data_IF_313699948881
#
_entry.id   IF_313699948881
#
_cell.length_a   1.000
_cell.length_b   1.000
_cell.length_c   1.000
_cell.angle_alpha   90.00
_cell.angle_beta   90.00
_cell.angle_gamma   90.00
#
_symmetry.space_group_name_H-M   'P 1'
#
loop_
_entity.id
_entity.type
_entity.pdbx_description
1 polymer ?
#
# COMPACT_ATOMS: atom_id res chain seq x y z
N UNK A 1 50.53 -35.89 1.06
CA UNK A 1 50.28 -35.35 1.75
C UNK A 1 49.54 -33.97 2.17
N UNK A 2 48.62 -33.78 1.42
CA UNK A 2 48.44 -32.68 1.29
C UNK A 2 46.79 -32.18 2.01
N UNK A 3 46.57 -31.86 3.11
CA UNK A 3 45.69 -32.11 3.83
C UNK A 3 44.52 -30.86 3.84
N UNK A 4 43.51 -31.12 2.95
CA UNK A 4 42.45 -29.87 3.02
C UNK A 4 41.83 -29.65 4.07
N UNK A 5 41.91 -28.54 4.91
CA UNK A 5 41.24 -27.98 6.03
C UNK A 5 40.08 -27.55 5.51
N UNK A 6 38.79 -28.22 5.55
CA UNK A 6 37.15 -28.17 5.21
C UNK A 6 36.87 -27.38 6.66
N UNK A 7 36.67 -26.04 6.38
CA UNK A 7 35.86 -25.15 7.71
C UNK A 7 34.86 -25.60 8.54
N UNK A 8 34.69 -25.75 9.78
CA UNK A 8 34.28 -26.38 10.75
C UNK A 8 32.54 -26.00 10.61
N UNK A 9 31.81 -27.07 10.69
CA UNK A 9 30.66 -27.14 11.02
C UNK A 9 30.27 -25.63 12.04
N UNK A 10 30.83 -25.20 12.88
CA UNK A 10 30.61 -24.35 14.02
C UNK A 10 30.28 -22.93 13.60
N UNK A 11 31.47 -22.51 12.31
CA UNK A 11 30.63 -20.96 11.51
C UNK A 11 29.59 -21.52 10.31
N UNK A 12 29.13 -22.96 9.85
CA UNK A 12 27.65 -22.64 9.26
C UNK A 12 26.45 -22.41 10.36
N UNK A 13 27.07 -22.53 11.89
CA UNK A 13 26.40 -22.30 12.78
C UNK A 13 25.27 -21.01 13.01
N UNK A 14 26.43 -20.29 13.19
CA UNK A 14 26.59 -18.64 13.52
C UNK A 14 25.95 -17.68 12.32
N UNK A 15 25.99 -18.36 10.80
CA UNK A 15 24.80 -17.89 9.87
C UNK A 15 23.28 -17.73 9.96
N UNK A 16 23.20 -19.10 10.79
CA UNK A 16 21.58 -19.34 11.21
C UNK A 16 21.24 -18.72 12.24
N UNK A 17 21.64 -18.02 13.20
CA UNK A 17 21.46 -17.36 14.71
C UNK A 17 21.56 -15.92 14.55
N UNK A 18 21.74 -14.97 13.42
CA UNK A 18 21.54 -13.58 12.60
C UNK A 18 19.85 -13.96 11.93
N UNK A 19 19.04 -15.12 12.67
CA UNK A 19 17.88 -14.41 12.54
C UNK A 19 17.63 -12.90 13.18
N UNK A 20 17.60 -12.01 11.93
CA UNK A 20 17.15 -10.56 12.14
C UNK A 20 15.83 -10.37 12.93
N UNK A 21 16.10 -10.00 13.87
CA UNK A 21 14.61 -10.25 14.83
C UNK A 21 13.97 -8.78 14.18
N UNK A 22 13.05 -9.65 13.32
CA UNK A 22 12.25 -8.79 12.16
C UNK A 22 10.75 -8.99 13.55
N UNK A 23 11.35 -7.11 14.27
CA UNK A 23 10.21 -6.72 14.83
C UNK A 23 8.87 -5.68 13.63
N UNK A 24 7.96 -6.25 14.00
CA UNK A 24 7.06 -5.11 13.13
C UNK A 24 6.94 -3.83 13.60
N UNK A 25 6.35 -2.64 13.39
CA UNK A 25 6.52 -1.44 13.79
C UNK A 25 5.30 -1.54 14.53
N UNK A 26 5.10 -0.73 16.04
CA UNK A 26 3.61 -1.06 16.70
C UNK A 26 2.49 -0.53 15.82
N UNK A 27 1.49 0.03 15.98
CA UNK A 27 -0.09 1.03 15.33
C UNK A 27 0.58 2.14 15.14
N UNK A 28 1.32 2.49 16.31
CA UNK A 28 1.32 3.55 16.63
C UNK A 28 2.99 4.03 15.50
N UNK A 29 3.81 3.63 15.52
CA UNK A 29 4.84 4.06 14.73
C UNK A 29 4.19 3.96 13.46
N UNK A 30 3.21 2.45 12.77
CA UNK A 30 2.56 3.10 11.37
C UNK A 30 1.49 3.82 11.16
N UNK A 31 1.09 4.80 12.23
CA UNK A 31 0.33 5.70 12.30
C UNK A 31 1.01 6.53 11.93
N UNK A 32 2.12 7.27 12.23
CA UNK A 32 3.04 7.97 12.05
C UNK A 32 3.84 8.21 10.75
N UNK A 33 3.92 6.81 10.17
CA UNK A 33 4.15 6.41 9.01
C UNK A 33 3.36 6.26 7.83
N UNK A 34 1.64 6.19 8.30
CA UNK A 34 0.78 7.07 7.29
C UNK A 34 0.65 8.01 6.91
N UNK A 35 1.15 9.38 7.86
CA UNK A 35 0.97 10.68 7.87
C UNK A 35 2.58 11.27 7.19
N UNK A 36 3.27 10.95 7.21
CA UNK A 36 5.00 11.13 6.92
C UNK A 36 4.84 10.37 5.42
N UNK A 37 4.19 9.73 4.97
CA UNK A 37 4.68 8.84 3.52
C UNK A 37 4.10 9.75 2.67
N UNK A 38 5.13 9.55 1.77
CA UNK A 38 5.14 10.93 0.28
C UNK A 38 5.37 9.68 -0.70
N UNK A 39 5.00 10.15 -2.08
CA UNK A 39 5.24 9.30 -3.05
C UNK A 39 6.88 10.01 -3.63
N UNK A 40 7.74 8.57 -3.52
CA UNK A 40 8.85 9.53 -3.89
C UNK A 40 9.81 9.18 -5.23
N UNK A 41 9.86 10.09 -6.44
CA UNK A 41 10.09 9.59 -7.63
C UNK A 41 11.18 9.91 -8.18
N UNK A 42 12.87 10.13 -7.46
CA UNK A 42 13.67 10.54 -7.24
C UNK A 42 14.65 9.68 -6.67
N UNK A 43 15.09 8.70 -6.67
CA UNK A 43 15.95 7.95 -5.41
C UNK A 43 17.64 7.76 -5.58
N UNK A 44 18.20 7.94 -5.10
CA UNK A 44 20.32 8.28 -4.81
C UNK A 44 20.74 7.67 -5.56
N UNK A 45 20.29 5.83 -6.27
CA UNK A 45 20.92 5.08 -6.79
C UNK A 45 21.54 4.59 -5.81
N UNK A 46 21.56 4.66 -4.46
CA UNK A 46 22.41 3.51 -3.56
C UNK A 46 21.65 2.41 -3.73
N UNK A 47 22.34 1.47 -2.81
CA UNK A 47 20.93 0.02 -2.59
C UNK A 47 20.73 0.14 -1.11
N UNK A 48 19.65 -0.52 -0.86
CA UNK A 48 18.84 -0.80 0.18
C UNK A 48 20.21 -1.41 1.08
N UNK A 49 20.17 -1.40 2.49
CA UNK A 49 20.86 -1.62 3.51
C UNK A 49 20.47 -3.16 3.73
N UNK A 50 21.14 -4.08 3.72
CA UNK A 50 20.38 -5.04 4.62
C UNK A 50 19.66 -5.47 5.48
N UNK A 51 19.42 -4.62 6.39
CA UNK A 51 18.59 -4.77 7.32
C UNK A 51 17.31 -4.25 6.86
N UNK A 52 16.89 -3.35 5.72
CA UNK A 52 16.10 -2.99 5.14
C UNK A 52 15.50 -4.26 4.27
N UNK A 53 16.46 -4.76 3.26
CA UNK A 53 15.82 -6.49 2.69
C UNK A 53 15.56 -6.96 3.52
N UNK A 54 16.34 -7.60 4.43
CA UNK A 54 15.80 -8.20 5.61
C UNK A 54 14.33 -8.75 6.02
N UNK A 55 13.61 -7.00 6.32
CA UNK A 55 12.44 -6.33 6.74
C UNK A 55 11.58 -7.27 5.25
N UNK A 56 12.10 -6.86 4.01
CA UNK A 56 11.41 -7.36 2.60
C UNK A 56 11.60 -8.37 2.83
N UNK A 57 12.46 -9.23 2.72
CA UNK A 57 12.08 -10.77 2.20
C UNK A 57 11.30 -11.72 3.62
N UNK A 58 11.52 -11.20 4.77
CA UNK A 58 10.82 -11.27 5.86
C UNK A 58 9.34 -11.22 5.53
N UNK A 59 8.85 -10.58 5.48
CA UNK A 59 7.30 -9.85 5.62
C UNK A 59 7.12 -10.77 4.39
N UNK A 60 7.78 -10.81 2.69
CA UNK A 60 6.86 -11.16 1.95
C UNK A 60 7.42 -12.95 2.29
N UNK A 61 8.24 -13.42 3.08
CA UNK A 61 8.09 -15.14 3.13
C UNK A 61 7.07 -15.25 4.34
N UNK A 62 6.32 -14.91 5.11
CA UNK A 62 5.25 -14.70 6.33
C UNK A 62 4.01 -15.10 5.36
N UNK A 63 3.47 -16.35 5.62
CA UNK A 63 1.85 -16.69 4.82
C UNK A 63 1.37 -16.05 5.80
N UNK A 64 1.00 -15.47 7.09
CA UNK A 64 0.21 -14.69 7.87
C UNK A 64 0.31 -13.46 7.62
N UNK A 65 1.39 -12.32 7.39
CA UNK A 65 1.74 -11.45 6.60
C UNK A 65 0.94 -10.79 5.69
N UNK A 66 0.96 -12.41 4.14
CA UNK A 66 0.39 -11.89 3.06
C UNK A 66 -1.11 -12.93 3.00
N UNK A 67 -1.45 -12.73 4.03
CA UNK A 67 -2.91 -12.52 3.96
C UNK A 67 -3.95 -11.90 4.45
N UNK A 68 -5.10 -11.07 3.61
CA UNK A 68 -5.60 -9.98 3.73
C UNK A 68 -6.97 -10.21 4.37
N UNK A 69 -7.47 -8.80 5.01
CA UNK A 69 -8.51 -8.66 5.83
C UNK A 69 -9.57 -9.79 5.38
N UNK A 70 -10.24 -9.94 4.32
CA UNK A 70 -11.08 -11.10 4.10
C UNK A 70 -10.66 -12.48 3.92
N UNK A 71 -8.87 -12.73 4.12
CA UNK A 71 -8.84 -14.33 4.15
C UNK A 71 -8.01 -14.50 2.63
N UNK A 72 -7.64 -13.49 2.13
CA UNK A 72 -7.14 -13.70 0.46
C UNK A 72 -5.68 -13.69 0.60
N UNK A 73 -5.33 -14.69 0.12
CA UNK A 73 -3.70 -14.80 0.00
C UNK A 73 -3.30 -14.11 -1.10
N UNK A 74 -2.02 -12.74 -1.10
CA UNK A 74 -1.86 -12.48 -2.35
C UNK A 74 -0.76 -12.49 -2.56
N UNK A 75 -0.11 -12.06 -3.93
CA UNK A 75 0.77 -12.34 -4.25
C UNK A 75 1.91 -11.03 -4.59
N UNK A 76 3.19 -10.71 -4.07
CA UNK A 76 4.09 -9.72 -4.13
C UNK A 76 5.44 -10.55 -4.54
N UNK A 77 6.10 -10.05 -5.23
CA UNK A 77 7.34 -9.81 -5.86
C UNK A 77 8.46 -8.90 -5.52
N UNK A 78 9.69 -9.65 -5.29
CA UNK A 78 10.63 -8.22 -5.18
C UNK A 78 11.81 -8.97 -6.41
N UNK A 79 12.28 -7.87 -6.94
CA UNK A 79 12.86 -7.44 -7.74
C UNK A 79 13.94 -6.65 -7.20
N UNK A 80 15.41 -7.11 -7.25
CA UNK A 80 16.46 -6.07 -6.68
C UNK A 80 17.45 -6.29 -7.79
N UNK A 81 18.57 -5.37 -7.43
CA UNK A 81 19.64 -5.06 -8.66
C UNK A 81 19.25 -4.61 -9.79
N UNK A 82 17.49 -4.12 -10.01
CA UNK A 82 17.57 -4.11 -11.04
C UNK A 82 17.86 -1.99 -12.02
N UNK A 83 18.40 -2.14 -13.14
CA UNK A 83 18.26 -0.77 -13.44
C UNK A 83 16.99 -0.07 -13.36
N UNK A 84 16.62 0.81 -12.81
CA UNK A 84 15.09 1.37 -12.60
C UNK A 84 14.87 2.25 -14.02
N UNK A 85 16.27 2.49 -14.28
CA UNK A 85 16.14 3.33 -16.10
C UNK A 85 16.17 2.78 -17.14
N UNK A 86 17.35 1.68 -17.10
CA UNK A 86 17.28 0.74 -18.29
C UNK A 86 16.54 -0.43 -18.56
N UNK A 87 15.95 -0.91 -17.45
CA UNK A 87 15.49 -2.43 -17.43
C UNK A 87 13.77 -1.87 -17.02
N UNK A 88 13.10 -0.78 -16.48
CA UNK A 88 11.82 -1.09 -16.14
C UNK A 88 11.33 0.42 -16.88
N UNK A 89 10.98 0.34 -17.80
CA UNK A 89 10.47 1.98 -18.07
C UNK A 89 9.63 2.23 -17.38
N UNK A 90 9.96 3.50 -16.74
CA UNK A 90 9.00 4.19 -16.34
C UNK A 90 8.29 5.60 -17.06
N UNK A 91 8.61 5.65 -18.29
CA UNK A 91 8.61 6.87 -19.37
C UNK A 91 9.36 8.24 -18.63
N UNK A 92 10.14 8.53 -17.21
CA UNK A 92 10.77 9.42 -17.04
C UNK A 92 10.23 10.33 -16.19
N UNK A 93 8.97 9.23 -15.11
CA UNK A 93 8.18 9.40 -14.25
C UNK A 93 8.84 9.29 -12.86
N UNK A 94 9.78 7.78 -12.86
CA UNK A 94 10.26 7.86 -11.52
C UNK A 94 11.66 7.31 -12.15
N UNK A 95 12.72 7.63 -11.04
CA UNK A 95 14.08 7.26 -11.67
C UNK A 95 15.03 7.11 -10.48
N UNK A 96 16.35 5.95 -10.89
CA UNK A 96 17.07 5.96 -9.94
C UNK A 96 16.98 4.88 -8.92
N UNK A 97 16.21 4.49 -8.82
CA UNK A 97 15.76 3.15 -7.95
C UNK A 97 16.63 1.74 -8.28
N UNK A 98 16.98 0.90 -7.40
CA UNK A 98 17.52 -0.30 -7.65
C UNK A 98 16.54 -1.26 -7.17
N UNK A 99 15.75 -1.58 -6.60
CA UNK A 99 14.62 -2.10 -6.08
C UNK A 99 12.98 -2.04 -6.17
N UNK A 100 12.08 -3.06 -6.45
CA UNK A 100 11.13 -3.13 -6.76
C UNK A 100 10.11 -3.76 -6.58
N UNK A 101 8.89 -3.69 -5.74
CA UNK A 101 7.88 -4.72 -5.72
C UNK A 101 7.28 -4.79 -6.75
N UNK A 102 6.24 -5.79 -7.05
CA UNK A 102 5.81 -6.18 -8.07
C UNK A 102 4.07 -6.75 -7.56
N UNK A 103 3.64 -6.04 -7.63
CA UNK A 103 1.60 -6.76 -7.22
C UNK A 103 1.04 -7.32 -7.62
N UNK A 104 0.96 -9.00 -8.06
CA UNK A 104 0.11 -9.31 -8.48
C UNK A 104 -0.92 -10.34 -7.76
N UNK A 105 -1.75 -10.16 -8.99
CA UNK A 105 -3.42 -10.13 -8.75
C UNK A 105 -4.13 -11.06 -9.95
N UNK A 106 -4.94 -12.04 -9.62
CA UNK A 106 -6.03 -11.98 -10.85
C UNK A 106 -6.98 -10.50 -10.58
N UNK A 107 -7.84 -10.24 -11.85
CA UNK A 107 -8.42 -8.73 -11.87
C UNK A 107 -9.70 -9.22 -11.34
N UNK A 108 -9.63 -8.91 -9.97
CA UNK A 108 -10.57 -9.58 -9.35
C UNK A 108 -10.77 -8.02 -8.27
N UNK A 109 -12.31 -7.38 -8.27
CA UNK A 109 -12.39 -6.71 -7.16
C UNK A 109 -11.69 -6.64 -5.52
N UNK A 110 -11.77 -7.73 -4.70
CA UNK A 110 -11.64 -7.91 -3.74
C UNK A 110 -10.10 -8.67 -3.71
N UNK A 111 -9.54 -9.25 -4.92
CA UNK A 111 -8.22 -9.46 -5.10
C UNK A 111 -6.82 -8.64 -4.84
N UNK A 112 -7.51 -7.49 -5.90
CA UNK A 112 -6.53 -6.40 -5.78
C UNK A 112 -7.15 -5.55 -4.60
N UNK A 113 -7.52 -5.39 -3.98
CA UNK A 113 -8.16 -4.54 -2.65
C UNK A 113 -7.42 -5.38 -1.46
N UNK A 114 -7.33 -6.53 -1.30
CA UNK A 114 -6.64 -7.41 -0.05
C UNK A 114 -5.10 -7.34 -0.74
N UNK A 115 -4.61 -7.84 -1.72
CA UNK A 115 -3.29 -7.21 -2.41
C UNK A 115 -3.06 -5.54 -1.89
N UNK A 116 -3.66 -4.54 -2.04
CA UNK A 116 -2.73 -3.26 -1.96
C UNK A 116 -3.35 -3.22 -0.26
N UNK A 117 -4.35 -3.49 0.33
CA UNK A 117 -4.59 -3.49 1.97
C UNK A 117 -2.75 -4.02 2.83
N UNK A 118 -2.25 -5.54 2.30
CA UNK A 118 -1.13 -5.90 2.63
C UNK A 118 0.37 -5.22 2.14
N UNK A 119 0.55 -4.76 0.57
CA UNK A 119 1.86 -4.35 0.37
C UNK A 119 1.74 -2.80 0.24
N UNK A 120 0.73 -2.00 1.11
CA UNK A 120 0.19 -1.15 2.19
C UNK A 120 1.24 -1.39 3.54
N UNK A 121 0.67 -2.05 3.83
CA UNK A 121 1.69 -2.73 5.50
C UNK A 121 2.78 -2.63 5.18
N UNK A 122 3.33 -3.13 3.77
CA UNK A 122 5.26 -2.80 3.76
C UNK A 122 5.42 -1.82 3.80
N UNK A 123 4.45 -1.16 2.64
CA UNK A 123 5.24 0.39 2.63
C UNK A 123 5.06 1.39 3.43
N UNK A 124 4.19 1.17 5.01
CA UNK A 124 4.17 2.27 5.56
C UNK A 124 5.07 1.30 6.90
N UNK A 125 5.98 0.15 6.89
CA UNK A 125 7.01 -0.44 7.22
C UNK A 125 7.98 0.26 6.66
N UNK A 126 8.40 0.17 5.19
CA UNK A 126 9.52 0.77 5.03
C UNK A 126 9.63 2.25 5.05
N UNK A 127 8.12 2.71 4.43
CA UNK A 127 8.69 4.34 5.18
C UNK A 127 8.99 4.75 6.53
N UNK A 128 8.67 3.86 7.96
CA UNK A 128 8.87 4.27 8.97
C UNK A 128 10.26 3.47 8.99
N UNK A 129 10.92 2.89 8.61
CA UNK A 129 12.54 2.57 8.16
C UNK A 129 13.12 3.91 7.27
N UNK A 130 12.69 5.11 6.76
CA UNK A 130 13.16 5.92 6.39
C UNK A 130 13.04 5.61 4.32
N UNK A 131 12.80 4.43 4.33
CA UNK A 131 12.63 4.20 2.95
C UNK A 131 11.69 4.80 1.94
N UNK A 132 12.29 5.29 0.68
CA UNK A 132 11.10 6.16 0.05
C UNK A 132 10.48 4.88 -0.83
N UNK A 133 9.01 5.38 -1.40
CA UNK A 133 8.38 4.66 -2.37
C UNK A 133 7.08 4.99 -3.40
N UNK A 134 6.92 4.61 -3.97
CA UNK A 134 5.79 5.35 -4.93
C UNK A 134 4.91 4.23 -5.87
N UNK A 135 3.53 4.07 -5.32
CA UNK A 135 2.75 3.06 -5.98
C UNK A 135 2.57 3.83 -7.80
N UNK A 136 2.88 2.85 -8.61
CA UNK A 136 2.60 3.55 -10.02
C UNK A 136 1.60 2.08 -10.33
N UNK A 137 0.08 1.86 -10.80
CA UNK A 137 -0.66 1.37 -11.37
C UNK A 137 -0.52 1.43 -12.54
N UNK A 138 -0.08 2.68 -13.32
CA UNK A 138 0.08 2.56 -14.67
C UNK A 138 1.75 3.39 -14.89
N UNK A 139 1.69 4.11 -16.03
CA UNK A 139 2.92 4.61 -16.10
C UNK A 139 4.13 3.80 -16.06
N UNK A 140 3.99 2.78 -16.15
CA UNK A 140 5.54 1.58 -16.64
C UNK A 140 5.31 0.62 -17.50
N UNK A 141 6.44 0.66 -18.04
CA UNK A 141 6.46 -0.81 -19.10
C UNK A 141 6.20 -2.25 -18.42
N UNK A 142 4.78 -2.90 -19.16
CA UNK A 142 4.36 -4.29 -17.95
C UNK A 142 5.16 -5.29 -18.62
N UNK A 143 5.59 -5.61 -19.94
CA UNK A 143 6.70 -6.48 -20.74
C UNK A 143 8.01 -6.31 -19.89
N UNK A 144 8.69 -5.24 -19.38
CA UNK A 144 9.57 -5.30 -18.69
C UNK A 144 10.30 -5.95 -17.35
N UNK A 145 8.57 -5.81 -16.66
CA UNK A 145 8.67 -6.25 -15.16
C UNK A 145 8.37 -7.68 -15.24
N UNK A 146 7.73 -8.38 -16.53
CA UNK A 146 7.10 -9.66 -16.72
C UNK A 146 7.90 -10.23 -17.28
N UNK A 147 9.09 -9.89 -17.88
CA UNK A 147 10.71 -10.52 -18.14
C UNK A 147 11.51 -11.70 -16.56
N UNK A 148 11.03 -10.63 -15.83
CA UNK A 148 12.20 -10.64 -14.73
C UNK A 148 11.04 -11.28 -13.32
N UNK A 149 9.54 -11.64 -13.68
CA UNK A 149 8.70 -11.68 -12.60
C UNK A 149 8.32 -12.79 -13.27
N UNK A 150 7.44 -14.39 -12.81
CA UNK A 150 6.27 -14.99 -13.18
C UNK A 150 5.31 -14.57 -12.70
N UNK A 151 4.36 -14.08 -13.68
CA UNK A 151 3.09 -13.94 -13.88
C UNK A 151 2.58 -15.16 -14.14
N UNK A 152 1.70 -15.52 -13.63
CA UNK A 152 0.19 -16.76 -14.09
C UNK A 152 -0.72 -17.05 -14.84
N UNK A 153 -1.33 -17.59 -15.62
CA UNK A 153 -2.22 -17.23 -16.31
C UNK A 153 -3.82 -16.57 -15.17
N UNK A 154 -4.44 -15.84 -15.77
CA UNK A 154 -5.24 -15.05 -15.42
C UNK A 154 -4.63 -14.21 -14.37
N UNK A 155 -3.53 -13.80 -14.06
CA UNK A 155 -3.06 -12.88 -13.34
C UNK A 155 -2.53 -11.61 -14.00
N UNK A 156 -2.51 -10.71 -13.48
CA UNK A 156 -2.05 -8.98 -14.05
C UNK A 156 -0.99 -8.56 -12.59
N UNK A 157 -0.28 -7.42 -13.26
CA UNK A 157 0.91 -6.84 -12.49
C UNK A 157 -0.18 -5.58 -12.47
N UNK A 158 -0.41 -5.75 -10.78
CA UNK A 158 -1.95 -4.67 -10.86
C UNK A 158 -1.10 -3.44 -10.21
N UNK A 159 0.03 -2.98 -10.08
CA UNK A 159 1.18 -2.03 -9.44
C UNK A 159 2.64 -2.77 -9.89
N UNK A 160 3.39 -1.37 -9.85
CA UNK A 160 4.87 -1.76 -9.26
C UNK A 160 4.82 -0.60 -8.06
N UNK A 161 6.20 -1.07 -7.22
CA UNK A 161 6.19 0.15 -6.08
C UNK A 161 7.63 -0.01 -6.33
N UNK A 162 8.37 1.44 -6.75
CA UNK A 162 9.82 1.27 -6.63
C UNK A 162 10.25 1.77 -5.65
N UNK A 163 11.98 1.11 -4.76
CA UNK A 163 11.84 1.59 -3.20
C UNK A 163 13.15 1.93 -3.62
N UNK A 164 13.94 2.60 -2.22
CA UNK A 164 15.27 3.27 -2.25
C UNK A 164 15.02 4.77 -1.85
N UNK A 165 16.29 4.75 -0.86
CA UNK A 165 16.71 6.27 -0.36
C UNK A 165 16.49 7.55 -1.42
N UNK A 166 15.59 8.72 -0.93
CA UNK A 166 14.77 9.88 -1.48
C UNK A 166 16.35 10.58 -2.76
N UNK A 167 16.68 10.46 -3.75
CA UNK A 167 17.89 11.49 -3.95
C UNK A 167 17.21 12.88 -4.51
N UNK A 168 18.51 13.53 -4.90
CA UNK A 168 18.38 14.88 -5.37
C UNK A 168 19.45 15.41 -4.53
N UNK A 169 19.44 16.82 -4.56
CA UNK A 169 20.39 17.80 -3.83
C UNK A 169 19.81 17.39 -2.55
N UNK A 170 20.15 16.83 -1.14
CA UNK A 170 19.97 17.29 0.08
C UNK A 170 19.99 18.84 0.10
N UNK A 171 18.79 19.69 -0.16
CA UNK A 171 19.60 21.36 0.00
C UNK A 171 19.56 20.82 1.83
N UNK A 172 20.71 21.31 2.22
CA UNK A 172 21.28 21.83 3.39
C UNK A 172 19.98 21.96 3.84
N UNK A 173 19.16 21.63 4.69
CA UNK A 173 18.44 22.16 5.68
C UNK A 173 17.48 20.84 6.62
N UNK A 174 18.89 19.61 7.09
CA UNK A 174 18.56 19.23 8.10
C UNK A 174 18.51 20.19 9.73
N UNK A 175 18.94 20.72 9.62
CA UNK A 175 18.93 21.58 11.08
C UNK A 175 18.04 22.50 11.38
N UNK A 176 16.77 22.64 10.76
CA UNK A 176 15.46 23.54 10.91
C UNK A 176 14.33 22.95 10.75
N UNK A 177 14.05 22.68 12.03
CA UNK A 177 12.18 22.34 11.96
C UNK A 177 11.67 23.08 11.52
N UNK A 178 10.26 22.90 11.76
CA UNK A 178 9.43 22.11 10.56
C UNK A 178 8.51 23.20 9.80
N UNK A 179 9.15 23.36 8.77
CA UNK A 179 8.74 24.19 7.93
C UNK A 179 7.88 23.64 6.78
N UNK A 180 6.54 23.51 6.89
CA UNK A 180 5.33 23.08 6.18
C UNK A 180 5.78 22.32 5.43
N UNK A 181 5.58 20.63 5.23
CA UNK A 181 5.47 19.85 5.02
C UNK A 181 4.24 19.86 3.21
N UNK A 182 4.32 20.55 2.69
CA UNK A 182 3.16 20.43 1.04
C UNK A 182 2.62 19.89 1.52
N UNK A 183 1.56 20.05 1.83
CA UNK A 183 0.42 19.46 2.58
C UNK A 183 0.15 18.93 0.98
N UNK A 184 -0.41 17.50 1.31
CA UNK A 184 -1.04 16.76 0.25
C UNK A 184 -2.02 17.02 0.22
N UNK A 185 -2.40 17.56 -0.46
CA UNK A 185 -4.04 17.93 -1.11
C UNK A 185 -5.02 16.81 -1.36
N UNK A 186 -5.50 16.47 0.31
CA UNK A 186 -6.32 15.65 0.26
C UNK A 186 -7.67 16.17 0.66
N UNK A 187 -8.70 15.75 0.07
CA UNK A 187 -9.87 15.85 0.53
C UNK A 187 -10.20 15.84 1.76
N UNK A 188 -11.58 16.63 2.13
CA UNK A 188 -12.25 16.92 3.59
C UNK A 188 -12.79 15.39 3.57
N UNK A 189 -13.03 15.07 4.91
CA UNK A 189 -13.04 13.70 5.33
C UNK A 189 -14.70 12.99 5.07
N UNK A 190 -15.37 14.58 4.91
CA UNK A 190 -16.95 14.75 4.54
C UNK A 190 -16.95 14.35 2.33
N UNK A 191 -15.87 14.62 1.94
CA UNK A 191 -16.11 14.34 0.17
C UNK A 191 -16.01 12.92 0.23
N UNK A 192 -15.16 11.79 0.77
CA UNK A 192 -15.81 10.13 1.08
C UNK A 192 -16.70 9.63 2.22
N UNK A 193 -16.54 10.40 2.99
CA UNK A 193 -17.39 9.89 4.46
C UNK A 193 -18.58 10.72 4.45
N UNK A 194 -19.57 9.12 4.58
CA UNK A 194 -20.98 9.55 4.98
C UNK A 194 -21.73 9.09 6.05
N UNK A 195 -22.93 9.32 6.47
CA UNK A 195 -23.77 8.75 7.06
C UNK A 195 -24.85 8.45 7.27
N UNK A 196 -24.86 6.69 7.34
CA UNK A 196 -26.44 5.90 7.02
C UNK A 196 -26.75 5.72 5.77
N UNK A 197 -26.19 6.73 4.75
CA UNK A 197 -26.54 6.35 3.55
C UNK A 197 -25.79 6.82 2.58
N UNK A 198 -25.23 7.10 1.64
CA UNK A 198 -24.31 7.48 0.68
C UNK A 198 -25.07 9.06 0.33
N UNK A 199 -24.30 10.11 0.10
CA UNK A 199 -24.68 11.55 0.05
C UNK A 199 -24.88 12.39 0.97
N UNK A 200 -24.78 11.79 2.41
CA UNK A 200 -25.15 12.43 3.53
C UNK A 200 -23.64 12.69 4.24
N UNK A 201 -23.30 13.72 4.10
CA UNK A 201 -22.13 13.78 4.94
C UNK A 201 -21.61 13.75 6.35
N UNK A 202 -21.04 12.88 6.80
CA UNK A 202 -20.23 12.68 8.05
C UNK A 202 -21.27 13.95 9.08
N UNK A 203 -20.09 15.29 8.72
CA UNK A 203 -19.74 16.61 9.48
C UNK A 203 -19.82 16.29 10.76
N UNK A 204 -19.01 15.26 11.15
CA UNK A 204 -18.62 15.39 12.41
C UNK A 204 -19.17 14.09 13.39
N UNK A 205 -20.43 13.55 12.73
CA UNK A 205 -21.60 13.11 13.25
C UNK A 205 -20.97 11.45 13.78
N UNK A 206 -20.07 11.17 13.42
CA UNK A 206 -19.23 9.92 13.89
C UNK A 206 -18.15 10.37 14.93
N UNK A 207 -18.28 10.76 16.21
CA UNK A 207 -16.96 11.01 17.03
C UNK A 207 -16.19 9.71 17.36
N UNK A 208 -16.78 9.12 17.12
CA UNK A 208 -15.34 7.74 17.48
C UNK A 208 -14.96 7.07 16.54
N UNK A 209 -15.23 7.19 15.19
CA UNK A 209 -14.33 6.86 14.18
C UNK A 209 -13.62 7.83 13.07
N UNK A 210 -14.14 9.23 13.82
CA UNK A 210 -13.80 10.46 13.18
C UNK A 210 -12.24 10.16 12.91
N UNK A 211 -11.75 10.12 13.80
CA UNK A 211 -10.46 10.05 13.90
C UNK A 211 -9.22 9.14 13.38
N UNK A 212 -10.00 8.17 13.19
CA UNK A 212 -9.64 6.93 12.39
C UNK A 212 -9.34 7.15 10.72
N UNK A 213 -11.07 7.57 9.95
CA UNK A 213 -11.57 7.97 9.00
C UNK A 213 -10.46 9.45 8.48
N UNK A 214 -10.08 10.68 9.53
CA UNK A 214 -9.32 11.44 8.85
C UNK A 214 -7.60 11.15 8.64
N UNK A 215 -7.58 10.32 9.74
CA UNK A 215 -5.85 9.22 9.08
C UNK A 215 -6.04 8.69 7.43
N UNK A 216 -7.04 8.34 7.36
CA UNK A 216 -6.95 7.30 6.39
C UNK A 216 -7.59 7.95 5.00
N UNK A 217 -7.58 9.50 4.59
CA UNK A 217 -7.81 9.98 3.89
C UNK A 217 -6.40 10.35 3.36
N UNK A 218 -5.45 9.94 3.74
CA UNK A 218 -3.64 10.57 3.60
C UNK A 218 -3.51 9.41 2.69
N UNK A 219 -4.07 8.14 2.68
CA UNK A 219 -3.28 6.99 2.02
C UNK A 219 -3.13 7.54 0.50
N UNK A 220 -2.51 7.33 -0.14
CA UNK A 220 -2.19 7.60 -1.51
C UNK A 220 -3.33 6.76 -2.36
N UNK A 221 -3.65 7.42 -3.81
CA UNK A 221 -4.53 7.20 -4.40
C UNK A 221 -4.21 7.57 -5.97
N UNK A 222 -4.57 7.09 -6.93
CA UNK A 222 -4.31 7.15 -8.41
C UNK A 222 -4.89 8.46 -8.83
N UNK A 223 -3.60 9.04 -9.62
CA UNK A 223 -4.04 10.39 -9.89
C UNK A 223 -4.36 11.65 -8.68
N UNK A 224 -4.09 10.80 -7.15
CA UNK A 224 -4.81 11.78 -6.06
C UNK A 224 -6.60 11.82 -6.30
N UNK A 225 -6.96 10.74 -7.17
CA UNK A 225 -8.72 10.87 -7.23
C UNK A 225 -9.81 10.77 -5.68
N UNK A 226 -9.24 9.73 -4.99
CA UNK A 226 -9.33 9.33 -3.14
C UNK A 226 -10.96 8.68 -3.85
N UNK A 227 -10.52 7.41 -4.14
CA UNK A 227 -11.33 6.66 -4.97
C UNK A 227 -12.18 5.71 -4.27
N UNK A 228 -12.19 5.87 -2.59
CA UNK A 228 -12.69 5.60 -1.77
C UNK A 228 -14.51 6.25 -1.19
N UNK A 229 -15.17 5.37 -1.12
CA UNK A 229 -16.46 6.06 -0.25
C UNK A 229 -16.81 4.98 0.94
N UNK A 230 -17.29 5.52 2.15
CA UNK A 230 -17.49 5.06 3.55
C UNK A 230 -18.52 5.42 3.82
N UNK A 231 -19.22 4.84 4.18
CA UNK A 231 -20.57 4.51 5.00
C UNK A 231 -20.91 4.40 6.04
N UNK A 232 -20.99 5.13 7.29
CA UNK A 232 -20.90 4.96 8.40
C UNK A 232 -22.84 4.99 9.37
N UNK A 233 -22.34 3.62 9.90
CA UNK A 233 -23.64 3.55 10.57
C UNK A 233 -24.05 4.06 11.64
N UNK A 234 -25.67 4.59 12.10
CA UNK A 234 -25.58 5.18 12.81
C UNK A 234 -25.15 5.35 14.33
N UNK A 235 -25.10 3.81 14.42
CA UNK A 235 -24.49 3.35 15.53
C UNK A 235 -22.94 3.31 16.07
N UNK A 236 -22.32 3.72 14.36
CA UNK A 236 -21.02 3.63 14.93
C UNK A 236 -20.13 2.46 14.77
N UNK A 237 -21.30 1.67 14.61
CA UNK A 237 -20.84 -0.19 14.84
C UNK A 237 -20.24 -0.37 13.40
N UNK A 238 -20.42 -0.11 12.16
CA UNK A 238 -20.46 -0.55 10.92
C UNK A 238 -19.60 0.62 10.12
N UNK A 239 -18.99 0.42 8.93
CA UNK A 239 -18.51 1.11 7.59
C UNK A 239 -18.66 0.20 6.33
N UNK A 240 -19.38 0.81 6.08
CA UNK A 240 -19.49 0.10 4.33
C UNK A 240 -18.94 0.70 3.78
N UNK A 241 -18.03 0.16 2.88
CA UNK A 241 -17.19 0.34 1.79
C UNK A 241 -16.98 0.43 0.36
N UNK A 242 -17.01 1.25 -0.45
CA UNK A 242 -17.18 1.49 -1.53
C UNK A 242 -15.94 1.52 -2.11
N UNK A 243 -15.59 1.00 -3.71
CA UNK A 243 -14.98 1.95 -4.57
C UNK A 243 -15.45 2.69 -5.40
N UNK A 244 -15.26 3.83 -6.17
CA UNK A 244 -16.13 4.58 -6.77
C UNK A 244 -14.84 5.12 -8.00
N UNK A 245 -15.70 4.97 -9.41
CA UNK A 245 -14.66 4.41 -10.17
C UNK A 245 -14.52 5.84 -11.12
N UNK A 246 -13.25 6.54 -11.29
CA UNK A 246 -13.39 7.53 -12.43
C UNK A 246 -12.03 7.39 -13.58
N UNK A 247 -12.11 6.35 -13.44
CA UNK A 247 -10.54 5.81 -14.18
C UNK A 247 -10.64 4.61 -14.99
N UNK A 248 -12.10 4.11 -15.62
CA UNK A 248 -12.39 2.89 -15.69
C UNK A 248 -11.46 3.03 -17.83
N UNK A 249 -11.89 4.29 -17.98
CA UNK A 249 -11.38 4.66 -19.36
C UNK A 249 -10.60 4.30 -19.81
N UNK A 250 -9.40 4.67 -18.32
CA UNK A 250 -7.43 4.48 -18.63
C UNK A 250 -7.24 3.42 -18.17
N UNK A 251 -8.09 2.21 -18.57
CA UNK A 251 -7.10 0.74 -18.09
C UNK A 251 -7.88 0.10 -19.35
N UNK A 252 -6.44 -0.50 -19.88
CA UNK A 252 -6.25 -1.20 -21.32
C UNK A 252 -4.63 -1.79 -20.96
N UNK A 253 -4.45 -1.78 -22.24
CA UNK A 253 -3.08 -2.77 -22.96
C UNK A 253 -2.41 -1.19 -23.10
N UNK A 254 -2.21 -0.13 -23.37
CA UNK A 254 -1.90 0.76 -24.12
C UNK A 254 -1.10 1.21 -22.89
N UNK A 255 -0.04 2.21 -23.83
CA UNK A 255 1.40 2.68 -23.08
C UNK A 255 0.29 4.09 -21.80
N UNK A 256 1.46 3.40 -20.99
CA UNK A 256 0.59 4.50 -19.18
C UNK A 256 -0.28 4.30 -19.27
N UNK A 257 -1.34 2.81 -19.53
CA UNK A 257 -2.49 2.83 -19.16
C UNK A 257 -2.85 1.94 -17.62
N UNK A 258 -3.23 1.88 -17.03
CA UNK A 258 -3.91 0.75 -15.89
C UNK A 258 -3.94 -0.37 -16.44
N UNK A 259 -3.26 -1.76 -15.97
CA UNK A 259 -3.55 -2.82 -16.10
C UNK A 259 -4.57 -3.42 -15.73
N UNK A 260 -5.49 -2.96 -14.33
CA UNK A 260 -6.72 -3.09 -13.70
C UNK A 260 -7.32 -1.78 -13.21
N UNK A 261 -8.72 -1.87 -12.77
CA UNK A 261 -9.04 -0.71 -12.20
C UNK A 261 -8.23 0.06 -10.66
N UNK A 262 -7.80 0.95 -10.80
CA UNK A 262 -6.92 1.27 -9.58
C UNK A 262 -7.39 1.56 -8.55
N UNK A 263 -8.75 1.94 -8.61
CA UNK A 263 -9.83 2.12 -7.52
C UNK A 263 -9.82 1.04 -6.23
N UNK A 264 -9.84 -0.28 -6.87
CA UNK A 264 -9.56 -0.94 -5.97
C UNK A 264 -8.39 -1.40 -4.95
N UNK A 265 -7.04 -0.71 -6.01
CA UNK A 265 -5.76 -0.77 -4.70
C UNK A 265 -6.23 0.61 -4.09
N UNK A 266 -6.72 1.55 -4.77
CA UNK A 266 -6.74 2.86 -3.91
C UNK A 266 -7.70 2.49 -2.18
N UNK A 267 -8.63 2.13 -2.42
CA UNK A 267 -9.55 1.17 -1.46
C UNK A 267 -8.51 0.62 -0.86
N UNK A 268 -7.80 -0.34 -0.99
CA UNK A 268 -7.11 -1.12 -0.24
C UNK A 268 -6.13 -0.25 0.94
N UNK A 269 -5.08 0.36 -0.08
CA UNK A 269 -4.34 1.81 0.43
C UNK A 269 -5.23 2.55 1.90
N UNK A 270 -6.38 2.75 1.59
CA UNK A 270 -7.30 3.20 2.40
C UNK A 270 -7.50 3.03 3.23
N UNK A 271 -8.31 1.15 3.36
CA UNK A 271 -8.46 0.84 4.28
C UNK A 271 -7.59 0.43 5.60
N UNK A 272 -5.80 -0.01 4.71
CA UNK A 272 -4.94 -0.59 5.55
C UNK A 272 -4.69 0.82 6.23
N UNK A 273 -4.68 2.25 6.34
CA UNK A 273 -4.88 3.41 7.14
C UNK A 273 -5.93 3.49 7.56
N UNK A 274 -7.05 3.10 7.41
CA UNK A 274 -7.64 3.23 8.30
C UNK A 274 -7.73 2.01 9.68
N UNK A 275 -7.88 0.43 9.03
CA UNK A 275 -7.28 -0.38 10.18
C UNK A 275 -6.22 0.27 11.06
N UNK A 276 -4.91 0.55 10.81
CA UNK A 276 -3.94 1.57 11.80
C UNK A 276 -4.56 2.30 12.70
N UNK A 277 -5.12 2.86 11.91
CA UNK A 277 -5.68 3.98 12.76
C UNK A 277 -6.88 3.77 13.67
N UNK A 278 -7.75 2.86 13.83
CA UNK A 278 -8.60 2.33 14.33
C UNK A 278 -8.02 1.55 15.80
N UNK A 279 -6.92 0.22 15.21
CA UNK A 279 -6.14 -0.04 16.28
C UNK A 279 -5.74 0.58 17.08
N UNK A 280 -4.82 1.82 17.00
CA UNK A 280 -4.62 2.89 17.95
C UNK A 280 -5.88 3.90 18.39
N UNK A 281 -6.71 3.93 18.00
CA UNK A 281 -7.88 4.27 18.88
C UNK A 281 -8.54 3.06 19.96
N UNK A 282 -8.16 2.27 19.48
CA UNK A 282 -8.84 0.68 20.38
C UNK A 282 -10.05 0.22 20.05
N UNK A 283 -10.31 0.31 19.13
CA UNK A 283 -11.58 0.17 18.15
C UNK A 283 -11.01 -1.56 17.69
N UNK A 284 -12.14 -2.41 17.95
CA UNK A 284 -11.34 -3.98 17.57
C UNK A 284 -13.12 -3.97 16.73
N UNK A 285 -12.17 -4.58 15.29
CA UNK A 285 -13.85 -5.29 14.34
C UNK A 285 -13.03 -5.81 13.76
N UNK A 286 -14.12 -6.45 12.86
CA UNK A 286 -13.68 -7.57 11.59
C UNK A 286 -14.05 -6.75 10.16
N UNK A 287 -13.31 -7.46 9.03
CA UNK A 287 -13.88 -6.99 7.49
C UNK A 287 -14.64 -8.17 7.28
N UNK A 288 -16.22 -8.24 6.82
CA UNK A 288 -17.12 -9.18 6.18
C UNK A 288 -17.51 -8.15 4.72
N UNK A 289 -18.06 -9.44 4.30
CA UNK A 289 -18.59 -8.80 3.04
C UNK A 289 -20.30 -9.32 3.11
N UNK A 290 -20.97 -8.68 4.00
CA UNK A 290 -22.19 -8.26 3.65
C UNK A 290 -22.90 -7.04 3.42
N UNK A 291 -22.98 -6.91 1.95
CA UNK A 291 -23.50 -5.84 1.62
C UNK A 291 -24.58 -5.28 1.65
N UNK A 292 -24.98 -3.86 2.59
CA UNK A 292 -26.21 -3.53 3.24
C UNK A 292 -27.26 -3.16 2.09
N UNK A 293 -26.99 -2.90 0.75
CA UNK A 293 -27.46 -2.93 -0.21
C UNK A 293 -28.07 -1.17 -0.26
N UNK A 294 -27.17 -0.60 0.33
CA UNK A 294 -27.88 0.85 0.31
C UNK A 294 -28.01 1.10 -1.23
N UNK A 295 -29.42 2.50 -1.31
CA UNK A 295 -29.64 3.44 -2.80
C UNK A 295 -28.30 3.86 -3.22
N UNK A 296 -27.78 3.68 -4.35
CA UNK A 296 -26.96 4.17 -5.19
C UNK A 296 -27.13 5.37 -5.83
N UNK A 297 -26.59 6.37 -5.70
CA UNK A 297 -27.49 7.64 -6.37
C UNK A 297 -27.16 7.60 -7.83
N UNK A 298 -28.13 8.01 -8.59
CA UNK A 298 -28.47 8.58 -10.07
C UNK A 298 -26.82 8.63 -10.48
N UNK A 299 -26.31 7.70 -11.61
CA UNK A 299 -25.19 8.60 -11.78
C UNK A 299 -23.69 8.40 -11.55
N UNK A 300 -24.06 7.56 -10.58
CA UNK A 300 -22.81 7.59 -9.33
C UNK A 300 -22.14 5.92 -9.77
N UNK A 301 -20.92 5.76 -10.55
CA UNK A 301 -20.01 4.52 -10.33
C UNK A 301 -19.57 3.87 -9.29
N UNK A 302 -20.43 3.47 -8.87
CA UNK A 302 -19.89 2.73 -7.17
C UNK A 302 -20.21 1.23 -7.39
N UNK A 303 -18.93 0.83 -6.80
CA UNK A 303 -19.11 -0.57 -6.34
C UNK A 303 -18.87 -1.06 -5.06
N UNK A 304 -19.83 -1.68 -3.98
CA UNK A 304 -19.97 -2.43 -2.77
C UNK A 304 -18.43 -3.29 -2.43
N UNK A 305 -17.63 -2.94 -1.61
CA UNK A 305 -16.34 -3.79 -1.34
C UNK A 305 -16.42 -4.88 -0.41
N UNK A 306 -16.68 -4.50 1.57
CA UNK A 306 -16.58 -4.89 2.11
C UNK A 306 -17.91 -3.99 3.21
N UNK A 307 -17.71 -4.65 4.50
CA UNK A 307 -18.33 -3.69 5.01
C UNK A 307 -17.31 -4.33 6.76
N UNK A 308 -16.79 -3.07 7.68
CA UNK A 308 -16.01 -3.86 8.41
C UNK A 308 -16.98 -3.36 10.08
N UNK A 309 -16.72 -4.22 10.52
CA UNK A 309 -18.07 -4.70 11.91
C UNK A 309 -17.39 -4.29 13.42
N UNK A 310 -17.62 -3.37 13.93
CA UNK A 310 -17.22 -3.41 15.50
C UNK A 310 -17.46 -4.28 16.35
N UNK A 311 -16.51 -5.03 16.71
CA UNK A 311 -16.90 -5.97 18.01
C UNK A 311 -17.73 -5.71 19.07
N UNK A 312 -18.27 -6.31 19.72
CA UNK A 312 -19.03 -5.35 20.56
C UNK A 312 -18.70 -5.22 22.19
#
# INVERSE_FOLDING_TARGET
MSTTTSPRASELSTARDAASRYIAPSPRELLAAVRARRSVRTFSGERLRAEHMDVITSYLADPAAMRGPLGGRVRVALLDDVDGHREIGTYGYTKGFRSLLVAIARPEPRALFELAYVLHGLVLHLTHLGVGTVWMGGAFNPADVVKQTRVDAGELIGAIVPLGYEGGHKRLIDYAAPLILKATKRKPVDHSCFLGELQTPLRGRAPSLLPALDVARRAPSAKNRQSWRAVVSADERRVHIYAAFSLRDEVGTGRKQYACSPEYLDVGTWYRSLDIALQVEGLSGTLVVADPQLPVPDGADLEYLATWTRDA
#
